data_IF_448132253639
#
_entry.id   IF_448132253639
#
_cell.length_a   1.000
_cell.length_b   1.000
_cell.length_c   1.000
_cell.angle_alpha   90.00
_cell.angle_beta   90.00
_cell.angle_gamma   90.00
#
_symmetry.space_group_name_H-M   'P 1'
#
loop_
_entity.id
_entity.type
_entity.pdbx_description
1 polymer ?
#
# COMPACT_ATOMS: atom_id res chain seq x y z
N UNK A 1 25.19 -19.84 -73.71
CA UNK A 1 25.03 -18.10 -73.31
C UNK A 1 23.73 -17.04 -73.98
N UNK A 2 23.35 -16.35 -73.39
CA UNK A 2 22.73 -14.91 -74.01
C UNK A 2 21.61 -15.57 -74.98
N UNK A 3 20.63 -14.69 -74.48
CA UNK A 3 19.59 -13.48 -74.02
C UNK A 3 18.28 -14.20 -74.23
N UNK A 4 17.07 -12.99 -73.93
CA UNK A 4 16.71 -11.98 -72.78
C UNK A 4 15.45 -11.62 -72.72
N UNK A 5 15.17 -11.40 -71.42
CA UNK A 5 14.05 -10.96 -71.22
C UNK A 5 13.17 -10.12 -72.32
N UNK A 6 11.79 -9.27 -71.69
CA UNK A 6 10.52 -8.79 -70.85
C UNK A 6 8.98 -9.24 -71.36
N UNK A 7 8.29 -9.72 -70.37
CA UNK A 7 6.85 -9.18 -70.47
C UNK A 7 5.76 -9.78 -69.52
N UNK A 8 5.81 -9.17 -68.43
CA UNK A 8 5.12 -8.40 -67.67
C UNK A 8 3.50 -7.72 -68.61
N UNK A 9 3.07 -8.70 -67.54
CA UNK A 9 1.55 -8.59 -66.65
C UNK A 9 1.77 -8.70 -65.40
N UNK A 10 1.86 -8.02 -64.40
CA UNK A 10 0.90 -6.97 -63.86
C UNK A 10 -0.54 -7.53 -64.02
N UNK A 11 -1.05 -8.11 -63.10
CA UNK A 11 -2.51 -7.88 -62.77
C UNK A 11 -2.28 -7.26 -61.24
N UNK A 12 -2.77 -5.99 -61.39
CA UNK A 12 -2.92 -4.86 -59.89
C UNK A 12 -4.40 -5.63 -59.76
N UNK A 13 -4.28 -6.29 -57.97
CA UNK A 13 -4.75 -6.05 -56.73
C UNK A 13 -5.23 -5.06 -57.00
N UNK A 14 -6.66 -4.23 -57.06
CA UNK A 14 -6.09 -2.90 -56.03
C UNK A 14 -6.75 -3.16 -54.70
N UNK A 15 -5.84 -3.50 -53.89
CA UNK A 15 -6.05 -3.55 -52.46
C UNK A 15 -5.90 -2.05 -52.52
N UNK A 16 -7.00 -1.64 -52.17
CA UNK A 16 -8.11 -0.28 -51.40
C UNK A 16 -7.06 -0.86 -49.86
N UNK A 17 -6.28 -0.36 -49.84
CA UNK A 17 -6.11 -0.11 -48.08
C UNK A 17 -6.86 0.99 -47.50
N UNK A 18 -8.13 0.35 -47.13
CA UNK A 18 -8.78 1.22 -46.60
C UNK A 18 -7.55 1.58 -45.35
N UNK A 19 -7.34 3.48 -45.23
CA UNK A 19 -6.74 3.84 -44.37
C UNK A 19 -7.86 3.47 -43.34
N UNK A 20 -7.75 2.47 -42.29
CA UNK A 20 -8.38 2.37 -40.57
C UNK A 20 -7.73 3.50 -40.39
N UNK A 21 -9.01 4.40 -39.60
CA UNK A 21 -8.73 5.25 -38.72
C UNK A 21 -8.16 4.36 -37.86
N UNK A 22 -7.12 5.09 -37.31
CA UNK A 22 -6.87 5.02 -36.04
C UNK A 22 -8.11 5.51 -35.41
N UNK A 23 -9.34 4.82 -34.86
CA UNK A 23 -9.80 5.39 -33.56
C UNK A 23 -8.68 5.38 -32.41
N UNK A 24 -8.69 6.69 -32.01
CA UNK A 24 -7.73 7.03 -30.71
C UNK A 24 -8.47 6.31 -30.34
N UNK A 25 -8.04 4.95 -29.04
CA UNK A 25 -8.34 4.56 -28.25
C UNK A 25 -8.26 5.53 -27.22
N UNK A 26 -9.52 6.48 -26.96
CA UNK A 26 -10.39 6.71 -26.18
C UNK A 26 -11.11 6.02 -25.01
N UNK A 27 -9.20 5.65 -24.31
CA UNK A 27 -9.92 5.07 -23.17
C UNK A 27 -10.72 6.31 -22.40
N UNK A 28 -12.19 6.14 -22.44
CA UNK A 28 -13.22 7.16 -21.92
C UNK A 28 -12.47 6.65 -20.29
N UNK A 29 -12.58 8.17 -19.70
CA UNK A 29 -12.06 8.19 -18.75
C UNK A 29 -13.09 7.67 -17.68
N UNK A 30 -13.51 6.39 -17.25
CA UNK A 30 -14.81 5.99 -16.34
C UNK A 30 -14.90 7.08 -15.28
N UNK A 31 -14.62 7.25 -14.42
CA UNK A 31 -14.06 8.46 -13.58
C UNK A 31 -14.94 9.89 -13.89
N UNK A 32 -14.98 9.89 -14.94
CA UNK A 32 -15.34 11.46 -15.67
C UNK A 32 -16.96 12.26 -14.82
N UNK A 33 -17.69 11.40 -14.74
CA UNK A 33 -18.75 11.57 -13.98
C UNK A 33 -18.90 11.48 -12.79
N UNK A 34 -18.14 10.67 -12.32
CA UNK A 34 -18.16 9.93 -10.86
C UNK A 34 -18.85 10.89 -10.09
N UNK A 35 -19.75 9.68 -9.37
CA UNK A 35 -20.95 10.60 -7.69
C UNK A 35 -20.44 9.64 -6.96
N UNK A 36 -20.48 9.92 -5.35
CA UNK A 36 -20.82 8.98 -4.66
C UNK A 36 -21.38 9.21 -3.09
N UNK A 37 -22.04 8.43 -2.72
CA UNK A 37 -22.60 8.32 -1.34
C UNK A 37 -22.49 8.23 -0.52
N UNK A 38 -22.20 8.34 0.95
CA UNK A 38 -21.30 7.94 2.37
C UNK A 38 -22.49 7.89 3.06
N UNK A 39 -22.86 5.89 3.08
CA UNK A 39 -23.55 5.97 4.66
C UNK A 39 -22.39 5.61 5.89
N UNK A 40 -22.91 5.41 6.92
CA UNK A 40 -21.90 4.71 8.12
C UNK A 40 -22.90 4.01 8.65
N UNK A 41 -21.76 3.22 8.90
CA UNK A 41 -22.16 1.52 9.64
C UNK A 41 -21.17 1.65 11.01
N UNK A 42 -22.27 1.09 11.81
CA UNK A 42 -20.92 0.93 13.26
C UNK A 42 -20.98 -0.54 13.76
N UNK A 43 -19.81 -1.40 14.41
CA UNK A 43 -19.96 -2.64 14.75
C UNK A 43 -20.52 -2.54 16.34
N UNK A 44 -21.29 -3.31 16.71
CA UNK A 44 -21.78 -4.02 18.01
C UNK A 44 -20.94 -4.23 18.80
N UNK A 45 -20.34 -4.04 19.51
CA UNK A 45 -19.35 -4.79 20.17
C UNK A 45 -19.87 -5.64 21.35
N UNK A 46 -20.87 -5.90 21.63
CA UNK A 46 -21.99 -6.51 22.55
C UNK A 46 -21.62 -6.03 24.23
N UNK A 47 -21.35 -7.11 24.94
CA UNK A 47 -20.45 -6.57 26.14
C UNK A 47 -19.35 -6.17 26.34
N UNK A 48 -18.28 -6.34 25.42
CA UNK A 48 -16.99 -5.77 25.47
C UNK A 48 -16.52 -4.57 24.91
N UNK A 49 -15.43 -4.01 24.68
CA UNK A 49 -15.50 -2.68 24.21
C UNK A 49 -14.09 -2.93 23.52
N UNK A 50 -14.22 -2.27 22.19
CA UNK A 50 -13.34 -2.55 21.21
C UNK A 50 -12.40 -1.46 21.43
N UNK A 51 -10.68 -1.53 21.92
CA UNK A 51 -10.10 -0.37 21.76
C UNK A 51 -9.47 0.81 20.78
N UNK A 52 -9.61 1.69 20.87
CA UNK A 52 -9.43 2.17 19.05
C UNK A 52 -8.24 3.44 19.71
N UNK A 53 -7.98 3.59 20.85
CA UNK A 53 -7.38 4.53 21.04
C UNK A 53 -5.59 4.49 20.08
N UNK A 54 -5.43 3.83 19.11
CA UNK A 54 -4.70 3.35 18.56
C UNK A 54 -5.18 3.23 16.72
N UNK A 55 -6.72 3.62 16.67
CA UNK A 55 -7.12 3.89 15.62
C UNK A 55 -7.08 1.95 15.18
N UNK A 56 -7.11 1.76 13.72
CA UNK A 56 -6.82 0.44 13.38
C UNK A 56 -5.24 -0.03 13.02
N UNK A 57 -4.05 0.64 13.85
CA UNK A 57 -2.56 0.61 13.55
C UNK A 57 -2.14 -1.02 13.54
N UNK A 58 -3.06 -1.87 14.16
CA UNK A 58 -2.27 -3.49 14.20
C UNK A 58 -3.80 -4.46 14.01
N UNK A 59 -4.23 -3.88 12.51
CA UNK A 59 -5.16 -4.21 12.20
C UNK A 59 -4.85 -5.00 10.54
N UNK A 60 -5.63 -5.75 9.78
CA UNK A 60 -6.26 -6.47 8.87
C UNK A 60 -7.45 -7.01 8.39
N UNK A 61 -7.28 -7.83 7.15
CA UNK A 61 -9.04 -8.01 6.96
C UNK A 61 -8.86 -8.76 6.16
N UNK A 62 -9.19 -10.71 6.12
CA UNK A 62 -9.65 -11.75 5.92
C UNK A 62 -9.89 -11.25 3.76
N UNK A 63 -9.07 -12.28 3.52
CA UNK A 63 -9.15 -12.47 1.66
C UNK A 63 -10.62 -12.20 1.50
N UNK A 64 -12.01 -12.48 2.56
CA UNK A 64 -12.87 -13.07 1.55
C UNK A 64 -13.93 -11.75 2.15
N UNK A 65 -12.78 -10.49 2.66
CA UNK A 65 -13.71 -9.70 3.35
C UNK A 65 -14.63 -9.41 4.19
N UNK A 66 -14.70 -10.65 5.07
CA UNK A 66 -15.77 -10.92 6.05
C UNK A 66 -15.56 -10.37 7.47
N UNK A 67 -13.95 -10.92 7.92
CA UNK A 67 -13.31 -10.85 9.47
C UNK A 67 -12.55 -9.51 9.08
N UNK A 68 -12.40 -8.64 10.06
CA UNK A 68 -11.72 -7.70 10.29
C UNK A 68 -11.08 -8.13 12.10
N UNK A 69 -9.23 -8.28 11.68
CA UNK A 69 -8.66 -8.63 12.93
C UNK A 69 -8.00 -7.32 13.91
N UNK A 70 -8.49 -6.85 14.61
CA UNK A 70 -7.32 -6.13 15.17
C UNK A 70 -6.51 -6.72 16.91
N UNK A 71 -5.73 -6.26 16.85
CA UNK A 71 -4.78 -6.56 17.94
C UNK A 71 -4.44 -5.80 19.12
N UNK A 72 -4.69 -5.92 20.16
CA UNK A 72 -4.72 -4.19 21.00
C UNK A 72 -3.56 -4.46 22.12
N UNK A 73 -2.72 -3.87 22.15
CA UNK A 73 -1.70 -3.94 23.35
C UNK A 73 -1.65 -3.84 24.66
N UNK A 74 -3.33 -3.05 25.13
CA UNK A 74 -3.52 -2.57 26.22
C UNK A 74 -3.92 -3.69 26.63
N UNK A 75 -4.72 -4.65 26.41
CA UNK A 75 -4.94 -5.72 27.22
C UNK A 75 -5.16 -7.34 26.06
N UNK A 76 -3.34 -7.22 25.45
CA UNK A 76 -3.19 -8.38 24.85
C UNK A 76 -4.10 -9.51 24.31
N UNK A 77 -5.04 -8.80 23.22
CA UNK A 77 -6.14 -9.95 22.71
C UNK A 77 -6.04 -9.29 21.17
N UNK A 78 -6.20 -10.37 20.38
CA UNK A 78 -6.88 -10.36 19.19
C UNK A 78 -8.56 -10.21 19.31
N UNK A 79 -9.13 -8.80 18.95
CA UNK A 79 -10.49 -8.82 18.15
C UNK A 79 -11.15 -9.43 17.14
N UNK A 80 -11.89 -9.91 16.49
CA UNK A 80 -12.46 -10.54 15.26
C UNK A 80 -13.88 -10.25 15.31
N UNK A 81 -13.43 -8.94 14.39
CA UNK A 81 -14.99 -8.33 14.03
C UNK A 81 -15.37 -9.09 12.95
N UNK A 82 -16.71 -9.67 12.90
CA UNK A 82 -17.75 -9.66 11.60
C UNK A 82 -17.88 -8.48 10.79
N UNK A 83 -17.86 -8.74 9.61
CA UNK A 83 -18.06 -7.09 8.69
C UNK A 83 -19.46 -7.79 7.99
N UNK A 84 -19.69 -8.94 7.91
CA UNK A 84 -21.16 -8.84 7.82
C UNK A 84 -22.39 -8.75 8.23
N UNK A 85 -21.84 -9.27 9.62
CA UNK A 85 -22.81 -8.59 10.70
C UNK A 85 -22.96 -7.53 11.56
N UNK A 86 -21.26 -6.60 11.04
CA UNK A 86 -21.24 -5.99 11.83
C UNK A 86 -21.23 -6.14 13.35
N UNK A 87 -20.49 -6.99 13.60
CA UNK A 87 -20.51 -7.29 15.61
C UNK A 87 -18.89 -7.99 15.97
N UNK A 88 -18.44 -7.81 17.10
CA UNK A 88 -17.32 -8.42 17.65
C UNK A 88 -18.07 -9.82 18.27
N UNK A 89 -17.08 -10.61 17.05
CA UNK A 89 -17.33 -12.21 17.36
C UNK A 89 -16.35 -12.74 18.44
N UNK A 90 -15.90 -12.50 19.31
CA UNK A 90 -14.71 -12.95 19.86
C UNK A 90 -13.51 -11.87 19.97
N UNK A 91 -12.88 -12.10 21.52
CA UNK A 91 -11.73 -11.94 21.40
C UNK A 91 -10.70 -12.96 21.94
N UNK A 92 -9.75 -13.37 21.19
CA UNK A 92 -8.75 -14.25 21.40
C UNK A 92 -7.46 -13.45 22.34
N UNK A 93 -7.03 -13.81 23.59
CA UNK A 93 -5.73 -13.63 24.37
C UNK A 93 -4.36 -14.01 24.25
N UNK A 94 -3.31 -13.18 24.00
CA UNK A 94 -1.90 -13.76 24.10
C UNK A 94 -1.39 -13.50 25.10
N UNK A 95 -0.19 -14.51 25.33
CA UNK A 95 0.40 -13.84 26.41
C UNK A 95 2.11 -12.87 25.43
N UNK A 96 2.01 -12.30 26.98
CA UNK A 96 2.91 -10.89 26.51
C UNK A 96 4.22 -11.46 26.49
N UNK A 97 4.32 -12.44 27.43
CA UNK A 97 5.70 -12.65 28.00
C UNK A 97 6.35 -14.04 27.42
N UNK A 98 7.24 -15.49 27.71
CA UNK A 98 7.53 -16.31 27.49
C UNK A 98 7.40 -16.76 26.02
N UNK A 99 7.37 -18.28 25.85
CA UNK A 99 8.09 -18.54 24.37
C UNK A 99 6.65 -18.52 23.28
N UNK A 100 5.71 -17.97 23.81
CA UNK A 100 4.40 -17.54 22.98
C UNK A 100 4.50 -16.14 22.66
N UNK A 101 4.82 -15.41 23.42
CA UNK A 101 5.14 -13.91 23.58
C UNK A 101 4.90 -13.30 22.80
N UNK A 102 3.89 -12.14 22.76
CA UNK A 102 3.88 -11.48 21.28
C UNK A 102 4.80 -10.51 21.74
N UNK A 103 5.15 -9.69 22.68
CA UNK A 103 6.10 -8.85 22.97
C UNK A 103 5.68 -7.27 23.55
N UNK A 104 6.23 -6.35 23.09
CA UNK A 104 5.67 -4.76 22.79
C UNK A 104 6.38 -3.72 22.13
N UNK A 105 5.82 -3.16 21.75
CA UNK A 105 6.01 -2.26 21.05
C UNK A 105 5.95 -2.56 19.73
N UNK A 106 4.21 -3.26 19.20
CA UNK A 106 4.03 -3.80 18.14
C UNK A 106 4.09 -2.46 17.38
N UNK A 107 4.53 -3.34 15.74
CA UNK A 107 4.84 -1.96 15.21
C UNK A 107 3.60 -2.13 13.83
N UNK A 108 3.53 -3.37 13.28
CA UNK A 108 2.63 -3.60 12.84
C UNK A 108 1.93 -4.95 12.98
N UNK A 109 0.97 -5.37 12.54
CA UNK A 109 0.05 -6.94 12.20
C UNK A 109 -0.46 -7.02 10.80
N UNK A 110 0.06 -8.47 9.98
CA UNK A 110 -0.15 -8.69 9.13
C UNK A 110 -0.78 -10.02 8.61
N UNK A 111 -1.89 -10.38 8.41
CA UNK A 111 -2.88 -11.51 7.87
C UNK A 111 -1.97 -12.26 6.95
N UNK A 112 -1.75 -13.48 7.07
CA UNK A 112 -0.79 -14.25 6.43
C UNK A 112 -2.14 -15.44 5.67
N UNK A 113 -2.98 -16.27 6.09
CA UNK A 113 -3.76 -16.77 5.92
C UNK A 113 -5.23 -16.76 7.04
N UNK A 114 -5.75 -17.51 7.00
CA UNK A 114 -7.35 -17.37 7.59
C UNK A 114 -6.94 -18.08 8.93
N UNK A 115 -6.05 -18.38 9.23
CA UNK A 115 -5.58 -19.23 10.56
C UNK A 115 -4.08 -18.40 11.06
N UNK A 116 -3.35 -17.90 10.50
CA UNK A 116 -2.25 -17.15 10.71
C UNK A 116 -1.71 -16.13 9.98
N UNK A 117 -1.26 -15.12 11.31
CA UNK A 117 -0.70 -13.61 10.96
C UNK A 117 0.58 -13.69 11.58
N UNK A 118 1.14 -12.07 11.19
CA UNK A 118 2.59 -11.82 11.92
C UNK A 118 2.29 -10.61 12.54
N UNK A 119 2.85 -11.10 14.00
CA UNK A 119 3.32 -9.49 14.42
C UNK A 119 4.27 -9.42 14.18
N UNK A 120 5.04 -7.50 14.60
CA UNK A 120 6.23 -7.44 14.51
C UNK A 120 6.45 -6.36 15.65
N UNK A 121 7.94 -5.81 16.07
CA UNK A 121 8.38 -5.17 16.49
C UNK A 121 9.26 -4.28 15.82
N UNK A 122 10.11 -3.25 15.86
CA UNK A 122 11.36 -2.83 15.32
C UNK A 122 12.09 -3.41 14.74
N UNK A 123 12.68 -4.97 15.80
CA UNK A 123 13.80 -5.81 15.76
C UNK A 123 13.15 -7.02 15.34
N UNK A 124 12.38 -7.55 15.50
CA UNK A 124 11.99 -8.75 15.72
C UNK A 124 10.23 -9.21 15.20
N UNK A 125 9.92 -10.28 13.93
CA UNK A 125 8.63 -10.22 13.56
C UNK A 125 8.91 -11.90 13.68
N UNK A 126 7.12 -12.35 14.63
CA UNK A 126 7.04 -13.67 14.27
C UNK A 126 5.38 -13.95 13.93
N UNK A 127 5.47 -15.15 13.52
CA UNK A 127 4.31 -16.20 13.12
C UNK A 127 3.35 -16.44 14.29
N UNK A 128 2.48 -16.25 14.16
CA UNK A 128 1.51 -16.68 14.95
C UNK A 128 0.20 -17.11 14.90
N UNK A 129 -0.47 -18.58 15.42
CA UNK A 129 -1.77 -18.97 14.82
C UNK A 129 -3.00 -18.19 16.07
N UNK A 130 -4.22 -18.54 15.56
CA UNK A 130 -5.20 -18.23 16.26
C UNK A 130 -5.39 -19.11 17.50
N UNK A 131 -4.90 -19.66 18.11
CA UNK A 131 -4.82 -20.07 19.35
C UNK A 131 -4.07 -19.74 20.20
N UNK A 132 -3.18 -18.67 19.71
CA UNK A 132 -1.84 -17.96 20.29
C UNK A 132 -0.48 -18.52 20.64
N UNK A 133 -0.38 -19.36 19.63
CA UNK A 133 0.93 -20.39 19.74
C UNK A 133 1.85 -19.68 18.88
N UNK A 134 3.56 -19.63 19.17
CA UNK A 134 4.12 -19.28 18.17
C UNK A 134 4.51 -20.26 16.68
N UNK A 135 4.60 -20.10 15.69
CA UNK A 135 4.93 -20.79 14.66
C UNK A 135 6.53 -20.76 14.72
N UNK A 136 6.71 -19.44 13.91
CA UNK A 136 7.77 -19.26 13.55
C UNK A 136 8.49 -17.74 14.09
N UNK A 137 9.74 -17.64 14.53
CA UNK A 137 10.03 -16.43 14.59
C UNK A 137 10.85 -16.05 13.63
N UNK A 138 10.64 -14.98 12.98
CA UNK A 138 11.34 -14.49 11.34
C UNK A 138 12.98 -14.31 11.71
N UNK A 139 14.12 -14.16 11.47
CA UNK A 139 15.00 -13.91 11.16
C UNK A 139 14.88 -13.31 9.81
N UNK A 140 15.75 -11.73 9.56
CA UNK A 140 15.85 -11.07 7.73
C UNK A 140 17.94 -10.98 8.32
N UNK A 141 18.47 -11.52 9.01
CA UNK A 141 19.98 -11.00 9.25
C UNK A 141 20.72 -11.38 7.87
N UNK A 142 21.54 -10.36 7.29
CA UNK A 142 22.11 -10.26 6.01
C UNK A 142 22.43 -11.53 5.69
N UNK A 143 23.92 -12.21 6.72
CA UNK A 143 24.51 -13.22 6.70
C UNK A 143 24.30 -14.66 6.38
N UNK A 144 22.56 -14.78 6.65
CA UNK A 144 21.78 -15.80 6.93
C UNK A 144 21.31 -16.01 5.47
N UNK A 145 21.24 -14.75 4.85
CA UNK A 145 20.35 -14.75 3.33
C UNK A 145 21.67 -14.61 1.96
N UNK A 146 21.33 -15.85 1.23
CA UNK A 146 22.20 -16.23 0.19
C UNK A 146 21.88 -15.26 -0.88
N UNK A 147 22.37 -14.43 -1.67
CA UNK A 147 22.50 -13.53 -2.90
C UNK A 147 22.27 -12.09 -2.88
N UNK A 148 21.88 -11.94 -1.02
CA UNK A 148 21.54 -10.40 -0.62
C UNK A 148 22.68 -10.35 -0.25
N UNK A 149 23.66 -8.70 -0.10
CA UNK A 149 24.61 -8.06 0.24
C UNK A 149 24.62 -6.90 0.66
N UNK A 150 25.36 -6.65 1.77
CA UNK A 150 24.91 -5.07 1.71
C UNK A 150 24.33 -4.24 2.55
N UNK A 151 23.31 -4.87 2.62
CA UNK A 151 21.71 -4.21 2.87
C UNK A 151 21.22 -4.76 4.15
N UNK A 152 20.72 -3.51 5.10
CA UNK A 152 20.06 -3.91 5.97
C UNK A 152 18.79 -4.81 5.88
N UNK A 153 18.04 -5.35 6.15
CA UNK A 153 16.96 -5.78 5.72
C UNK A 153 15.75 -5.52 6.75
N UNK A 154 15.39 -4.49 7.30
CA UNK A 154 14.21 -4.37 8.17
C UNK A 154 13.04 -5.08 7.97
N UNK A 155 12.09 -5.42 9.51
CA UNK A 155 11.28 -6.26 9.75
C UNK A 155 9.97 -5.03 8.80
N UNK A 156 10.00 -3.79 8.94
CA UNK A 156 9.57 -2.88 9.04
C UNK A 156 8.26 -2.51 7.63
N UNK A 157 9.20 -3.42 7.04
CA UNK A 157 8.58 -3.31 5.42
C UNK A 157 8.77 -5.20 4.75
N UNK A 158 8.97 -5.79 5.52
CA UNK A 158 8.47 -7.36 5.53
C UNK A 158 6.84 -7.12 5.15
N UNK A 159 6.94 -8.52 4.12
CA UNK A 159 5.27 -9.18 3.88
C UNK A 159 5.72 -10.63 3.52
N UNK A 160 4.72 -11.37 4.12
CA UNK A 160 5.62 -12.95 4.21
C UNK A 160 4.10 -13.36 2.83
N UNK A 161 4.66 -14.58 1.95
CA UNK A 161 2.81 -14.73 1.13
C UNK A 161 2.14 -15.58 1.67
N UNK A 162 0.91 -15.44 0.81
CA UNK A 162 -0.19 -16.65 1.40
C UNK A 162 0.17 -17.85 1.48
N UNK A 163 1.01 -18.70 0.78
CA UNK A 163 1.44 -20.03 0.75
C UNK A 163 2.54 -20.15 1.05
N UNK A 164 3.20 -19.43 1.95
CA UNK A 164 4.30 -19.69 3.01
C UNK A 164 5.78 -19.51 2.64
N UNK A 165 6.04 -19.37 0.85
CA UNK A 165 7.41 -19.76 0.44
C UNK A 165 8.19 -18.49 0.67
N UNK A 166 7.53 -17.16 0.54
CA UNK A 166 8.80 -16.47 0.39
C UNK A 166 8.25 -15.06 1.48
N UNK A 167 9.29 -14.31 1.54
CA UNK A 167 9.49 -13.05 2.37
C UNK A 167 9.98 -12.39 0.88
N UNK A 168 9.14 -11.04 1.92
CA UNK A 168 9.71 -9.57 0.49
C UNK A 168 9.69 -8.74 1.14
N UNK A 169 10.44 -7.66 1.04
CA UNK A 169 11.08 -6.35 1.73
C UNK A 169 11.57 -5.20 0.84
N UNK A 170 11.62 -3.89 1.12
CA UNK A 170 12.55 -2.92 0.54
C UNK A 170 13.59 -2.72 1.79
N UNK A 171 14.28 -3.33 1.14
CA UNK A 171 15.86 -3.23 2.30
C UNK A 171 16.38 -1.75 2.56
N UNK A 172 17.44 -1.09 3.72
CA UNK A 172 17.08 -0.24 4.02
C UNK A 172 16.42 0.12 5.14
N UNK A 173 16.79 1.49 5.87
CA UNK A 173 16.65 1.61 7.80
C UNK A 173 15.80 3.23 7.65
N UNK A 174 15.02 3.34 8.21
CA UNK A 174 14.44 4.79 8.26
C UNK A 174 15.32 5.58 9.18
N UNK A 175 16.19 5.20 9.82
CA UNK A 175 17.64 5.79 10.55
C UNK A 175 19.06 6.11 10.23
N UNK A 176 19.21 5.17 8.51
CA UNK A 176 20.11 5.21 7.74
C UNK A 176 20.51 6.52 7.05
N UNK A 177 21.68 7.05 7.37
CA UNK A 177 21.53 8.23 6.69
C UNK A 177 22.58 8.08 4.99
N UNK A 178 22.38 6.99 4.40
CA UNK A 178 23.45 6.62 3.17
C UNK A 178 21.89 6.86 2.04
N UNK A 179 22.51 7.39 1.09
CA UNK A 179 21.50 7.46 0.09
C UNK A 179 21.93 5.84 -0.82
N UNK A 180 20.02 5.03 -0.57
CA UNK A 180 19.89 3.68 -1.47
C UNK A 180 18.77 3.67 -2.51
N UNK A 181 19.50 3.13 -3.58
CA UNK A 181 18.52 2.61 -4.62
C UNK A 181 16.91 2.00 -3.86
N UNK A 182 15.98 2.32 -4.55
CA UNK A 182 14.71 1.66 -4.36
C UNK A 182 15.05 -0.33 -4.76
N UNK A 183 15.37 -0.73 -3.68
CA UNK A 183 15.17 -2.58 -4.53
C UNK A 183 14.45 -3.17 -3.58
N UNK A 184 13.55 -3.83 -4.24
CA UNK A 184 12.55 -5.35 -3.90
C UNK A 184 13.67 -6.52 -3.27
N UNK A 185 14.10 -6.61 -2.51
CA UNK A 185 14.46 -8.57 -1.63
C UNK A 185 13.41 -9.19 -1.83
N UNK A 186 13.36 -10.22 -2.96
CA UNK A 186 12.73 -11.91 -2.71
C UNK A 186 13.62 -12.68 -1.86
N UNK A 187 13.16 -13.00 -1.35
CA UNK A 187 13.60 -14.34 -0.08
C UNK A 187 13.23 -15.37 -0.18
N UNK A 188 13.59 -16.68 -0.80
CA UNK A 188 12.57 -18.26 -0.33
C UNK A 188 13.23 -18.10 1.13
N UNK A 189 12.07 -18.93 1.61
CA UNK A 189 12.15 -19.09 3.07
C UNK A 189 12.46 -20.19 3.32
N UNK A 190 12.42 -21.21 2.38
CA UNK A 190 12.69 -22.89 2.94
C UNK A 190 14.50 -22.96 2.52
N UNK A 191 15.46 -22.19 1.59
CA UNK A 191 16.66 -22.75 1.57
C UNK A 191 17.43 -20.80 1.38
N UNK A 192 16.48 -20.41 2.01
CA UNK A 192 17.39 -18.34 2.00
C UNK A 192 17.70 -17.93 1.13
N UNK A 193 17.83 -18.48 -0.06
CA UNK A 193 18.24 -17.81 -1.29
C UNK A 193 17.12 -16.24 -1.40
N UNK A 194 18.12 -15.46 -1.67
CA UNK A 194 17.62 -13.86 -2.05
C UNK A 194 17.77 -13.85 -3.12
N UNK A 195 17.22 -12.17 -3.93
CA UNK A 195 17.24 -11.64 -4.93
C UNK A 195 17.11 -10.64 -4.61
N UNK A 196 18.01 -9.42 -5.41
CA UNK A 196 17.23 -8.20 -5.19
C UNK A 196 16.78 -7.42 -6.51
N UNK A 197 15.42 -6.28 -6.69
CA UNK A 197 15.35 -6.42 -8.41
C UNK A 197 15.17 -4.49 -7.67
N UNK A 198 16.20 -4.12 -8.95
CA UNK A 198 16.27 -2.54 -8.72
C UNK A 198 14.78 -2.17 -9.07
N UNK A 199 14.00 -0.84 -8.12
CA UNK A 199 13.12 -0.16 -8.33
C UNK A 199 13.51 1.07 -8.67
N UNK A 200 14.11 1.71 -9.79
CA UNK A 200 14.79 3.27 -9.66
C UNK A 200 13.96 4.20 -9.87
N UNK A 201 12.41 3.74 -10.52
CA UNK A 201 11.52 4.59 -10.82
C UNK A 201 10.61 5.11 -9.39
N UNK A 202 10.78 4.59 -7.94
CA UNK A 202 10.67 4.83 -6.64
C UNK A 202 11.98 5.30 -5.96
N UNK A 203 12.90 5.58 -6.59
CA UNK A 203 14.04 6.31 -5.98
C UNK A 203 13.86 7.03 -4.92
N UNK A 204 13.06 7.98 -5.94
CA UNK A 204 12.71 9.07 -5.04
C UNK A 204 11.68 8.93 -3.96
N UNK A 205 11.06 8.10 -3.50
CA UNK A 205 10.94 7.84 -2.13
C UNK A 205 11.95 7.86 -0.58
N UNK A 206 12.83 8.02 -1.13
CA UNK A 206 14.03 7.87 -0.14
C UNK A 206 14.18 9.35 0.13
N UNK A 207 13.96 10.34 -1.03
CA UNK A 207 14.58 11.73 -0.86
C UNK A 207 13.50 12.68 0.19
N UNK A 208 12.70 11.77 0.51
CA UNK A 208 11.39 12.46 1.20
C UNK A 208 11.70 11.71 2.96
N UNK A 209 12.74 12.16 3.24
CA UNK A 209 13.36 12.20 4.66
C UNK A 209 13.51 13.17 5.87
N UNK A 210 13.13 13.34 6.93
CA UNK A 210 12.99 13.90 7.50
C UNK A 210 13.40 13.69 9.15
N UNK A 211 14.47 14.07 10.26
CA UNK A 211 14.44 13.12 11.19
C UNK A 211 14.29 14.77 12.49
N UNK A 212 13.85 14.80 13.52
CA UNK A 212 13.84 15.32 14.79
C UNK A 212 14.80 14.54 15.72
N UNK A 213 15.89 15.33 15.86
CA UNK A 213 16.67 14.70 17.46
C UNK A 213 16.51 16.03 18.50
N UNK A 214 15.25 15.63 19.68
CA UNK A 214 14.87 16.24 20.26
C UNK A 214 16.34 15.60 22.01
N UNK A 215 16.75 16.10 22.35
CA UNK A 215 17.79 15.97 23.28
C UNK A 215 18.21 13.83 23.20
N UNK A 216 17.61 13.26 23.89
CA UNK A 216 18.11 11.58 23.45
C UNK A 216 16.55 11.17 22.59
N UNK A 217 15.30 12.04 22.62
CA UNK A 217 14.81 11.56 21.74
C UNK A 217 14.81 11.94 19.95
N UNK A 218 14.26 10.82 19.17
CA UNK A 218 14.89 10.68 17.81
C UNK A 218 12.92 10.61 17.46
N UNK A 219 12.99 11.51 15.98
CA UNK A 219 11.40 10.87 15.18
C UNK A 219 12.14 11.33 14.10
N UNK A 220 11.46 10.11 13.13
CA UNK A 220 11.63 10.12 11.64
C UNK A 220 10.28 10.00 11.15
N UNK A 221 10.56 11.38 10.03
CA UNK A 221 9.15 10.49 8.87
C UNK A 221 9.73 10.35 7.37
N UNK A 222 9.37 9.46 6.75
CA UNK A 222 9.80 8.68 5.53
C UNK A 222 8.44 9.22 4.68
N UNK A 223 8.77 9.17 3.33
CA UNK A 223 7.28 8.50 2.69
C UNK A 223 7.36 6.81 2.09
N UNK A 224 6.63 6.47 2.29
CA UNK A 224 6.29 5.12 2.55
C UNK A 224 6.35 4.40 0.90
N UNK A 225 6.96 2.86 1.18
CA UNK A 225 6.63 2.11 0.04
C UNK A 225 5.49 0.85 0.52
N UNK A 226 4.51 1.24 -0.05
CA UNK A 226 3.34 0.09 -0.11
C UNK A 226 3.55 -1.47 -0.92
N UNK A 227 3.62 -2.51 0.02
CA UNK A 227 3.93 -3.62 -0.59
C UNK A 227 2.41 -4.39 -0.28
N UNK A 228 1.98 -4.91 -1.65
CA UNK A 228 0.68 -6.08 -1.43
C UNK A 228 0.65 -7.51 -2.75
N UNK A 229 0.51 -8.09 -2.25
CA UNK A 229 0.65 -9.69 -3.04
C UNK A 229 -1.30 -9.56 -3.80
N UNK A 230 -1.20 -9.73 -4.59
CA UNK A 230 -2.37 -9.85 -5.83
C UNK A 230 -2.11 -11.17 -6.86
N UNK A 231 -3.10 -12.22 -7.01
CA UNK A 231 -2.66 -12.84 -7.60
C UNK A 231 -1.70 -14.04 -8.23
N UNK A 232 -0.79 -14.13 -6.63
CA UNK A 232 0.49 -14.45 -6.35
C UNK A 232 1.37 -13.79 -7.53
N UNK A 233 1.40 -12.36 -7.32
CA UNK A 233 2.25 -11.73 -8.13
C UNK A 233 2.77 -10.62 -6.70
N UNK A 234 3.69 -9.56 -6.64
CA UNK A 234 3.70 -8.18 -5.53
C UNK A 234 3.69 -7.12 -6.57
N UNK A 235 3.37 -6.86 -5.53
CA UNK A 235 3.62 -5.07 -6.15
C UNK A 235 3.86 -4.27 -5.14
N UNK A 236 5.11 -3.48 -6.05
CA UNK A 236 5.47 -2.27 -5.13
C UNK A 236 4.89 -0.81 -5.49
N UNK A 237 4.15 0.12 -4.39
CA UNK A 237 3.96 1.10 -4.74
C UNK A 237 4.55 2.29 -3.91
N UNK A 238 4.39 3.35 -4.08
CA UNK A 238 5.26 4.74 -3.61
C UNK A 238 4.53 6.17 -3.08
N UNK A 239 4.19 6.22 -2.06
CA UNK A 239 3.21 7.35 -1.60
C UNK A 239 4.00 8.98 -2.42
N UNK A 240 5.19 8.83 -2.78
CA UNK A 240 6.07 9.76 -3.85
C UNK A 240 5.59 9.87 -5.13
N UNK A 241 5.01 8.61 -5.79
CA UNK A 241 5.35 8.68 -6.57
C UNK A 241 3.89 7.82 -7.52
N UNK A 242 3.01 7.88 -9.00
CA UNK A 242 1.95 7.47 -9.29
C UNK A 242 2.78 5.75 -9.92
N UNK A 243 3.99 5.79 -9.93
CA UNK A 243 4.65 4.63 -10.90
C UNK A 243 4.59 3.29 -10.09
N UNK A 244 4.43 2.26 -10.58
CA UNK A 244 4.28 1.13 -9.70
C UNK A 244 4.85 -0.05 -10.20
N UNK A 245 5.67 -0.94 -9.30
CA UNK A 245 6.16 -2.51 -9.95
C UNK A 245 5.28 -3.16 -10.02
N UNK A 246 5.76 -4.51 -10.79
CA UNK A 246 4.90 -5.90 -10.84
C UNK A 246 5.90 -6.50 -10.89
N UNK A 247 5.73 -7.36 -9.71
CA UNK A 247 7.24 -8.40 -9.88
C UNK A 247 6.14 -9.87 -9.79
N UNK A 248 6.38 -10.90 -10.76
CA UNK A 248 6.33 -12.13 -10.63
C UNK A 248 7.48 -13.07 -10.40
N UNK A 249 7.58 -13.84 -9.37
CA UNK A 249 8.43 -14.20 -8.53
C UNK A 249 9.29 -15.67 -9.13
N UNK A 250 7.89 -16.33 -9.70
CA UNK A 250 8.32 -17.46 -10.66
C UNK A 250 8.88 -17.24 -11.63
N UNK A 251 9.05 -16.14 -12.21
CA UNK A 251 9.65 -15.98 -13.59
C UNK A 251 10.58 -14.65 -13.47
N UNK A 252 10.94 -14.42 -12.22
CA UNK A 252 12.34 -13.23 -12.21
C UNK A 252 11.74 -11.99 -13.15
N UNK A 253 10.16 -11.63 -13.23
CA UNK A 253 9.74 -10.66 -14.05
C UNK A 253 8.95 -9.73 -13.30
N UNK A 254 9.85 -8.69 -13.92
CA UNK A 254 9.77 -7.10 -13.37
C UNK A 254 9.16 -6.39 -14.44
N UNK A 255 8.18 -5.83 -13.81
CA UNK A 255 7.08 -4.56 -15.48
C UNK A 255 7.41 -3.58 -14.51
N UNK A 256 7.62 -2.34 -14.76
CA UNK A 256 7.11 -0.39 -14.09
C UNK A 256 5.99 -0.57 -15.08
N UNK A 257 5.32 0.11 -14.28
CA UNK A 257 3.30 0.61 -15.01
C UNK A 257 4.33 1.84 -14.78
N UNK A 258 4.04 2.67 -15.77
CA UNK A 258 3.94 4.34 -15.46
C UNK A 258 2.32 4.80 -16.70
N UNK A 259 1.97 6.20 -16.38
CA UNK A 259 0.94 6.74 -16.41
C UNK A 259 1.17 8.17 -16.86
N UNK A 260 0.26 8.36 -17.61
CA UNK A 260 -0.10 10.03 -18.71
C UNK A 260 -0.86 10.86 -17.39
N UNK A 261 -1.37 11.13 -16.52
CA UNK A 261 -2.01 11.20 -15.77
C UNK A 261 -2.41 13.09 -16.27
N UNK A 262 -3.79 13.45 -16.23
CA UNK A 262 -4.49 14.38 -16.61
C UNK A 262 -5.07 15.46 -15.25
N UNK A 263 -5.42 15.10 -14.55
CA UNK A 263 -6.23 15.35 -13.04
C UNK A 263 -5.07 15.45 -11.73
N UNK A 264 -4.32 13.93 -11.97
CA UNK A 264 -3.42 13.83 -10.41
C UNK A 264 -2.11 14.51 -11.02
N UNK A 265 -1.20 15.25 -9.91
CA UNK A 265 0.20 15.16 -10.25
C UNK A 265 0.71 14.35 -10.00
N UNK A 266 1.52 13.58 -11.16
CA UNK A 266 2.26 12.48 -10.87
C UNK A 266 3.36 12.15 -9.91
N UNK A 267 3.84 12.86 -9.34
CA UNK A 267 5.32 12.79 -8.21
C UNK A 267 5.47 14.16 -7.47
N UNK A 268 6.06 13.80 -6.30
CA UNK A 268 6.55 15.36 -5.52
C UNK A 268 7.82 15.38 -6.08
N UNK A 269 7.84 16.53 -6.50
CA UNK A 269 8.85 17.43 -6.90
C UNK A 269 10.04 18.23 -6.09
N UNK A 270 9.75 18.37 -4.83
CA UNK A 270 10.21 19.56 -4.11
C UNK A 270 10.69 18.59 -2.71
N UNK A 271 11.86 17.52 -2.89
CA UNK A 271 12.41 17.13 -1.17
C UNK A 271 13.02 18.14 -0.42
N UNK A 272 12.90 17.39 0.92
CA UNK A 272 13.30 18.60 1.89
C UNK A 272 14.34 18.98 1.60
N UNK A 273 15.18 20.06 2.21
CA UNK A 273 16.16 20.85 1.88
C UNK A 273 16.81 20.96 2.81
N UNK A 274 16.37 20.21 4.41
CA UNK A 274 17.19 20.06 5.64
C UNK A 274 16.78 19.06 5.61
N UNK A 275 17.56 17.98 6.27
CA UNK A 275 16.80 15.99 6.39
C UNK A 275 16.97 16.32 7.68
N UNK A 276 17.76 16.41 9.17
CA UNK A 276 18.36 16.67 10.11
C UNK A 276 17.47 18.00 11.07
N UNK A 277 16.64 17.91 11.96
CA UNK A 277 16.25 19.63 12.50
C UNK A 277 16.39 19.02 14.17
N UNK A 278 16.78 20.24 14.84
CA UNK A 278 16.44 20.09 16.74
C UNK A 278 15.23 20.61 17.08
N UNK A 279 14.80 21.89 16.59
CA UNK A 279 13.79 22.39 16.82
C UNK A 279 11.74 22.06 15.93
N UNK A 280 11.12 21.36 16.36
CA UNK A 280 10.19 20.37 16.56
C UNK A 280 9.36 21.20 15.33
N UNK A 281 8.40 22.56 15.86
CA UNK A 281 8.20 23.45 14.55
C UNK A 281 8.50 23.53 13.58
N UNK A 282 10.31 24.12 13.40
CA UNK A 282 10.70 23.93 12.12
C UNK A 282 10.25 21.84 11.59
N UNK A 283 10.29 20.66 12.14
CA UNK A 283 9.87 19.92 11.70
C UNK A 283 8.95 19.74 11.41
N UNK A 284 7.86 20.25 11.94
CA UNK A 284 6.52 20.17 11.73
C UNK A 284 6.20 20.81 10.55
N UNK A 285 6.58 22.12 10.39
CA UNK A 285 6.42 22.81 8.93
C UNK A 285 7.18 22.40 7.52
N UNK A 286 8.30 21.42 7.82
CA UNK A 286 8.96 20.35 6.71
C UNK A 286 8.05 19.41 5.98
N UNK A 287 7.74 18.99 7.29
CA UNK A 287 6.40 17.55 6.87
C UNK A 287 4.99 18.01 6.56
N UNK A 288 4.82 19.49 6.90
CA UNK A 288 3.27 20.16 6.81
C UNK A 288 4.00 20.35 5.12
N UNK A 289 5.20 20.95 4.40
CA UNK A 289 5.58 21.31 3.14
C UNK A 289 5.52 20.09 2.09
N UNK A 290 6.54 18.99 2.77
CA UNK A 290 6.44 17.88 2.46
C UNK A 290 4.53 17.30 1.57
N UNK A 291 3.80 17.20 2.40
CA UNK A 291 2.59 16.79 2.62
C UNK A 291 1.08 17.89 1.33
N UNK A 292 1.97 19.04 1.37
CA UNK A 292 1.47 20.13 0.26
C UNK A 292 1.88 19.61 -1.15
N UNK A 293 2.12 18.82 -1.31
CA UNK A 293 2.82 17.50 -2.68
C UNK A 293 1.39 16.17 -2.60
N UNK A 294 2.01 16.05 -3.61
CA UNK A 294 0.82 14.93 -3.90
C UNK A 294 1.23 13.48 -3.01
N UNK A 295 0.54 12.95 -2.55
CA UNK A 295 0.92 12.01 -1.28
C UNK A 295 0.20 10.37 -2.05
N UNK A 296 0.60 9.51 -2.44
CA UNK A 296 -0.29 8.67 -2.70
C UNK A 296 -0.16 7.28 -1.84
N UNK A 297 -1.80 6.70 -1.93
CA UNK A 297 -1.72 5.29 -1.17
C UNK A 297 -1.33 3.83 -1.62
N UNK A 298 -1.68 2.94 -1.07
CA UNK A 298 -1.10 1.52 -1.63
C UNK A 298 -2.71 1.23 -2.68
N UNK A 299 -2.51 0.05 -3.40
CA UNK A 299 -3.28 -0.84 -4.12
C UNK A 299 -4.49 -0.89 -3.52
N UNK A 300 -5.64 -0.81 -3.55
CA UNK A 300 -7.07 -1.50 -3.65
C UNK A 300 -7.73 -2.16 -4.67
N UNK A 301 -7.58 -3.68 -3.84
CA UNK A 301 -8.33 -4.40 -5.09
C UNK A 301 -9.91 -4.67 -4.85
N UNK A 302 -11.22 -4.10 -5.86
CA UNK A 302 -12.28 -4.49 -5.97
C UNK A 302 -12.92 -5.91 -6.51
N UNK A 303 -12.89 -7.18 -5.92
CA UNK A 303 -13.65 -8.33 -6.67
C UNK A 303 -14.68 -7.69 -7.43
N UNK A 304 -15.46 -6.98 -7.00
CA UNK A 304 -16.67 -7.16 -7.84
C UNK A 304 -16.85 -6.17 -9.18
N UNK A 305 -15.98 -5.53 -9.38
CA UNK A 305 -15.84 -4.60 -10.17
C UNK A 305 -14.27 -5.40 -11.35
N UNK A 306 -13.38 -5.55 -10.58
CA UNK A 306 -12.16 -6.38 -11.02
C UNK A 306 -11.07 -5.19 -11.20
N UNK A 307 -11.11 -4.42 -10.51
CA UNK A 307 -10.07 -2.88 -10.86
C UNK A 307 -9.69 -2.74 -9.53
N UNK A 308 -8.30 -2.20 -9.95
CA UNK A 308 -7.62 -1.87 -8.74
C UNK A 308 -7.84 -0.11 -8.65
N UNK A 309 -8.09 0.14 -7.36
CA UNK A 309 -7.80 1.78 -7.03
C UNK A 309 -7.03 2.61 -6.42
N UNK A 310 -6.89 3.56 -6.24
CA UNK A 310 -5.87 3.83 -5.78
C UNK A 310 -5.93 5.37 -5.20
N UNK A 311 -5.83 5.73 -4.51
CA UNK A 311 -5.89 6.86 -3.88
C UNK A 311 -5.14 7.81 -3.78
N UNK A 312 -4.80 9.54 -3.67
CA UNK A 312 -3.81 10.16 -3.68
C UNK A 312 -4.27 11.47 -2.97
N UNK A 313 -3.84 11.85 -2.11
CA UNK A 313 -3.93 13.38 -1.76
C UNK A 313 -2.96 14.60 -1.88
N UNK A 314 -3.38 15.59 -1.89
CA UNK A 314 -2.54 16.37 -1.35
C UNK A 314 -3.30 17.43 -0.06
N UNK A 315 -2.20 18.01 0.63
CA UNK A 315 -2.66 18.54 1.67
C UNK A 315 -2.76 20.26 1.84
N UNK A 316 -4.18 20.72 1.93
CA UNK A 316 -4.17 22.12 2.03
C UNK A 316 -4.19 22.73 3.39
N UNK A 317 -2.87 23.23 3.85
CA UNK A 317 -2.89 23.71 5.23
C UNK A 317 -3.76 24.99 5.59
N UNK A 318 -4.36 24.90 6.82
CA UNK A 318 -5.00 25.96 7.02
C UNK A 318 -4.86 27.50 6.76
N UNK A 319 -5.50 28.29 6.53
CA UNK A 319 -4.97 29.84 6.23
C UNK A 319 -5.57 30.89 7.76
N UNK A 320 -5.93 29.78 8.47
CA UNK A 320 -6.59 30.88 9.76
C UNK A 320 -7.25 29.80 10.93
N UNK A 321 -6.64 30.20 12.05
CA UNK A 321 -7.39 29.20 13.01
C UNK A 321 -8.63 28.67 13.02
N UNK A 322 -9.89 29.32 12.60
CA UNK A 322 -11.00 29.76 12.35
C UNK A 322 -11.60 28.39 10.85
N UNK A 323 -10.22 28.22 9.59
CA UNK A 323 -10.37 27.31 8.81
C UNK A 323 -9.58 26.08 9.11
N UNK A 324 -9.81 24.86 9.17
CA UNK A 324 -9.15 23.24 9.10
C UNK A 324 -8.46 22.94 8.31
N UNK A 325 -7.69 22.57 8.35
CA UNK A 325 -6.83 22.14 7.07
C UNK A 325 -7.47 20.94 6.67
N UNK A 326 -7.75 21.07 4.70
CA UNK A 326 -8.69 20.28 4.00
C UNK A 326 -7.56 19.47 3.50
N UNK A 327 -7.94 17.95 2.58
CA UNK A 327 -7.12 17.34 1.14
C UNK A 327 -7.93 17.70 0.18
N UNK A 328 -7.14 17.81 -0.62
CA UNK A 328 -7.62 17.52 -2.23
C UNK A 328 -7.39 16.33 -2.42
N UNK A 329 -8.41 15.21 -2.69
CA UNK A 329 -8.56 13.71 -2.73
C UNK A 329 -8.68 13.59 -4.45
N UNK A 330 -7.74 12.44 -4.84
CA UNK A 330 -7.60 11.93 -6.52
C UNK A 330 -8.08 10.42 -6.39
N UNK A 331 -8.84 10.17 -7.30
CA UNK A 331 -9.21 8.30 -7.52
C UNK A 331 -8.22 8.06 -8.68
N UNK A 332 -7.67 7.34 -8.55
CA UNK A 332 -6.93 6.53 -9.74
C UNK A 332 -7.72 5.20 -10.12
N UNK A 333 -8.20 4.56 -11.07
CA UNK A 333 -8.38 3.19 -11.25
C UNK A 333 -7.78 2.72 -12.44
N UNK A 334 -7.59 1.65 -12.33
CA UNK A 334 -6.76 0.79 -13.38
C UNK A 334 -7.55 -0.69 -13.58
N UNK A 335 -7.34 -1.16 -14.46
CA UNK A 335 -7.87 -2.62 -14.82
C UNK A 335 -6.98 -4.06 -13.99
N UNK A 336 -7.29 -5.14 -14.21
CA UNK A 336 -6.54 -5.98 -13.74
C UNK A 336 -5.39 -6.34 -14.20
N UNK A 337 -4.57 -5.82 -15.58
CA UNK A 337 -3.52 -5.82 -15.79
C UNK A 337 -2.25 -4.13 -15.24
N UNK A 338 -3.05 -3.20 -14.93
CA UNK A 338 -3.03 -1.91 -14.22
C UNK A 338 -2.50 -1.57 -15.47
N UNK A 339 -3.93 -1.36 -16.24
CA UNK A 339 -3.60 0.05 -17.58
C UNK A 339 -5.12 0.99 -16.96
N UNK A 340 -4.17 2.55 -16.81
CA UNK A 340 -5.37 3.24 -16.36
C UNK A 340 -6.80 3.50 -17.15
N UNK A 341 -8.13 3.11 -16.16
CA UNK A 341 -8.96 3.46 -16.77
C UNK A 341 -9.58 4.56 -17.17
N UNK A 342 -9.25 5.04 -15.69
CA UNK A 342 -10.10 6.13 -15.12
C UNK A 342 -9.51 7.30 -13.98
N UNK A 343 -9.35 8.59 -14.14
CA UNK A 343 -8.85 9.11 -13.20
C UNK A 343 -9.62 10.10 -12.89
N UNK A 344 -9.85 10.62 -11.46
CA UNK A 344 -10.62 11.98 -11.31
C UNK A 344 -10.34 13.09 -9.54
N UNK A 345 -10.46 13.75 -9.47
CA UNK A 345 -10.91 14.87 -8.09
C UNK A 345 -12.38 14.26 -7.78
N UNK A 346 -11.80 14.36 -6.44
CA UNK A 346 -12.84 13.79 -5.43
C UNK A 346 -13.58 14.98 -4.47
N UNK A 347 -13.87 16.40 -5.65
CA UNK A 347 -14.06 17.13 -5.03
C UNK A 347 -14.99 17.57 -3.63
N UNK A 348 -15.88 16.56 -3.09
CA UNK A 348 -16.97 16.51 -2.07
C UNK A 348 -16.05 15.60 -1.13
N UNK A 349 -14.88 15.18 -1.36
CA UNK A 349 -14.38 14.76 0.01
C UNK A 349 -13.07 14.98 0.47
N UNK A 350 -13.00 15.66 1.63
CA UNK A 350 -11.61 16.75 2.43
C UNK A 350 -10.60 16.26 3.02
N UNK A 351 -11.32 14.70 3.34
CA UNK A 351 -10.44 13.88 4.32
C UNK A 351 -9.95 12.38 3.45
N UNK A 352 -8.68 12.00 4.00
CA UNK A 352 -8.45 11.10 2.69
C UNK A 352 -8.90 9.96 3.72
N UNK A 353 -9.48 8.98 2.92
CA UNK A 353 -10.16 7.30 3.92
C UNK A 353 -8.55 6.79 4.90
N UNK A 354 -9.18 6.48 5.91
CA UNK A 354 -8.59 5.60 6.71
C UNK A 354 -9.14 4.62 6.89
N UNK A 355 -7.82 3.43 6.99
CA UNK A 355 -7.55 2.14 6.90
C UNK A 355 -9.01 1.36 5.29
N UNK A 356 -8.65 1.72 4.48
CA UNK A 356 -9.76 1.72 3.25
C UNK A 356 -9.47 0.25 2.44
N UNK A 357 -10.59 -0.06 2.56
CA UNK A 357 -10.54 -1.97 1.65
C UNK A 357 -12.36 -1.53 1.18
N UNK A 358 -12.44 -2.43 -0.02
CA UNK A 358 -13.26 -2.63 -0.89
C UNK A 358 -13.85 -4.02 -0.31
N UNK A 359 -15.50 -4.09 -0.20
CA UNK A 359 -16.34 -4.89 0.05
C UNK A 359 -17.70 -5.05 -0.61
N UNK A 360 -18.52 -5.74 -1.34
CA UNK A 360 -19.20 -6.19 -2.13
C UNK A 360 -19.33 -4.48 -3.10
N UNK A 361 -18.53 -3.92 -3.68
CA UNK A 361 -18.63 -3.55 -4.54
C UNK A 361 -18.85 -1.70 -3.98
N UNK A 362 -18.52 -1.91 -2.97
CA UNK A 362 -18.56 -0.10 -1.52
C UNK A 362 -16.64 -0.13 -1.14
N UNK A 363 -16.73 1.14 -1.30
CA UNK A 363 -15.31 1.51 0.09
C UNK A 363 -15.84 1.45 1.16
N UNK A 364 -15.25 0.95 1.87
CA UNK A 364 -15.31 1.20 3.65
C UNK A 364 -13.87 1.87 3.98
N UNK A 365 -13.92 2.97 5.04
CA UNK A 365 -13.45 4.13 5.73
C UNK A 365 -13.42 3.35 7.17
N UNK A 366 -12.52 3.55 7.68
CA UNK A 366 -12.92 3.87 9.48
C UNK A 366 -13.04 4.94 9.49
N UNK A 367 -13.92 4.97 10.45
CA UNK A 367 -14.22 6.26 11.34
C UNK A 367 -14.52 5.73 12.63
N UNK A 368 -14.07 6.69 14.01
CA UNK A 368 -14.79 6.43 15.11
C UNK A 368 -15.93 7.09 15.49
N UNK A 369 -17.01 6.07 16.03
CA UNK A 369 -18.15 6.90 15.76
C UNK A 369 -18.59 6.97 17.74
N UNK A 370 -18.81 7.51 18.24
CA UNK A 370 -18.84 7.83 19.93
C UNK A 370 -18.27 7.03 20.52
N UNK A 371 -16.49 6.74 20.20
CA UNK A 371 -15.87 5.62 20.45
C UNK A 371 -16.13 4.44 20.25
N UNK A 372 -17.04 4.14 19.52
CA UNK A 372 -17.33 2.96 18.49
C UNK A 372 -16.69 2.52 17.79
N UNK A 373 -16.52 1.45 16.80
CA UNK A 373 -15.85 1.00 15.24
C UNK A 373 -16.99 1.38 14.66
N UNK A 374 -16.75 2.10 13.83
CA UNK A 374 -17.65 2.64 12.59
C UNK A 374 -16.38 2.48 11.07
N UNK A 375 -17.40 2.68 10.08
CA UNK A 375 -16.58 2.39 9.03
C UNK A 375 -17.57 3.69 7.86
N UNK A 376 -17.62 4.45 7.01
CA UNK A 376 -17.63 5.38 6.84
C UNK A 376 -17.95 4.08 5.38
N UNK A 377 -18.65 4.35 4.53
CA UNK A 377 -19.14 3.28 3.05
C UNK A 377 -19.84 4.01 2.14
N UNK A 378 -18.48 4.28 1.36
CA UNK A 378 -19.09 4.96 -0.09
C UNK A 378 -19.35 4.00 -1.01
N UNK A 379 -20.37 4.53 -1.87
CA UNK A 379 -21.19 3.84 -2.74
C UNK A 379 -20.66 4.78 -3.86
N UNK A 380 -19.69 4.36 -5.48
CA UNK A 380 -19.31 5.01 -6.47
C UNK A 380 -19.89 4.46 -7.18
N UNK A 381 -20.87 5.42 -8.24
CA UNK A 381 -21.64 5.74 -8.88
C UNK A 381 -20.88 5.76 -10.45
N UNK A 382 -20.93 5.42 -11.13
CA UNK A 382 -20.18 5.25 -12.34
C UNK A 382 -19.91 4.57 -13.55
#
# INVERSE_FOLDING_TARGET
MKKILPFLSLILCAACGEKGSSEDANTDNILENLTFTVDTVVVDPGEEIIDLSNHLRLADISKDRKNLFLFTESDNKLSVINLDQLNLEKKIPYEKEGPNGVGSFLWNLDLITEDKFYLMTFNTAAIFDFEGIKQETINLEEEDIQGIKDKTLQNNRLKVTEDLKWYYTVPGSDFDQGDQSAELAIINRENKEGKLFPLPALDKTQEYKVILTDGPMMQVYVEEYFLSEFFGKFFVTSSATSDIYTIDPKNDSLVLHSFDLKHTPKEKTEPPKMTEFTEREAWREEINKIHTQITFGGLLWDESRKNFFRFANILIPSLSEDIPSKRQVFLLTFDENLNLIGETELEDLDEFPEFPFFKNGKLYSFVNVEDELGFAVFTFDF
#
